data_IF_614495200650
#
_entry.id   IF_614495200650
#
_cell.length_a   1.000
_cell.length_b   1.000
_cell.length_c   1.000
_cell.angle_alpha   90.00
_cell.angle_beta   90.00
_cell.angle_gamma   90.00
#
_symmetry.space_group_name_H-M   'P 1'
#
loop_
_entity.id
_entity.type
_entity.pdbx_description
1 polymer ?
#
# COMPACT_ATOMS: atom_id res chain seq x y z
N UNK A 1 -34.88 7.95 18.81
CA UNK A 1 -34.05 9.83 18.21
C UNK A 1 -32.52 8.39 18.59
N UNK A 2 -31.71 9.67 17.63
CA UNK A 2 -30.49 8.90 17.56
C UNK A 2 -29.85 9.60 18.40
N UNK A 3 -28.83 8.56 19.09
CA UNK A 3 -27.70 9.07 20.09
C UNK A 3 -26.93 9.74 19.49
N UNK A 4 -26.79 10.86 19.06
CA UNK A 4 -25.59 11.56 18.18
C UNK A 4 -23.87 11.34 19.08
N UNK A 5 -23.90 11.25 20.24
CA UNK A 5 -22.76 11.25 21.29
C UNK A 5 -22.56 9.67 21.03
N UNK A 6 -23.15 8.53 20.59
CA UNK A 6 -22.76 7.18 20.45
C UNK A 6 -22.29 7.24 18.77
N UNK A 7 -22.84 7.62 18.02
CA UNK A 7 -22.44 8.43 16.40
C UNK A 7 -21.24 8.78 16.27
N UNK A 8 -20.88 9.66 17.41
CA UNK A 8 -19.74 10.44 17.42
C UNK A 8 -18.77 9.60 17.64
N UNK A 9 -18.83 8.80 19.00
CA UNK A 9 -17.80 7.71 19.41
C UNK A 9 -17.83 6.81 18.53
N UNK A 10 -18.68 6.27 17.51
CA UNK A 10 -18.20 4.94 16.78
C UNK A 10 -17.46 5.66 15.37
N UNK A 11 -17.66 6.95 14.96
CA UNK A 11 -16.79 7.60 13.86
C UNK A 11 -15.47 7.98 14.33
N UNK A 12 -15.30 8.38 15.73
CA UNK A 12 -13.51 8.20 16.48
C UNK A 12 -13.24 6.65 16.17
N UNK A 13 -13.52 5.58 16.22
CA UNK A 13 -12.79 4.75 16.25
C UNK A 13 -12.82 3.92 14.58
N UNK A 14 -13.10 4.64 13.27
CA UNK A 14 -12.64 4.62 11.95
C UNK A 14 -11.58 5.14 11.72
N UNK A 15 -11.23 3.45 10.82
CA UNK A 15 -9.77 3.80 10.32
C UNK A 15 -10.14 3.09 8.47
N UNK A 16 -9.65 3.94 8.14
CA UNK A 16 -9.66 3.41 6.47
C UNK A 16 -7.91 3.40 5.81
N UNK A 17 -7.55 1.94 5.31
CA UNK A 17 -5.97 2.36 5.16
C UNK A 17 -6.58 2.73 3.05
N UNK A 18 -5.33 3.64 3.42
CA UNK A 18 -5.08 3.97 1.98
C UNK A 18 -4.21 3.55 1.44
N UNK A 19 -4.86 3.90 -0.53
CA UNK A 19 -3.80 3.02 -1.48
C UNK A 19 -2.38 3.88 -1.30
N UNK A 20 -1.37 3.40 -1.54
CA UNK A 20 -0.45 3.84 -1.77
C UNK A 20 0.54 4.74 -3.67
N UNK A 21 -0.48 3.84 -4.39
CA UNK A 21 -0.60 3.75 -5.53
C UNK A 21 -1.69 5.37 -6.09
N UNK A 22 -2.67 5.55 -5.07
CA UNK A 22 -3.25 6.61 -5.42
C UNK A 22 -2.69 7.79 -5.44
N UNK A 23 -1.48 8.33 -4.98
CA UNK A 23 -0.41 9.12 -3.96
C UNK A 23 0.25 9.76 -5.97
N UNK A 24 0.19 8.52 -6.17
CA UNK A 24 1.31 8.50 -7.47
C UNK A 24 0.31 9.60 -8.86
N UNK A 25 1.15 9.61 -10.00
CA UNK A 25 0.64 10.11 -11.04
C UNK A 25 -0.81 9.12 -11.37
N UNK A 26 -2.25 9.80 -11.61
CA UNK A 26 -3.25 8.93 -11.97
C UNK A 26 -3.43 9.72 -13.54
N UNK A 27 -4.00 8.26 -14.15
CA UNK A 27 -4.61 8.75 -15.44
C UNK A 27 -5.65 7.71 -15.97
N UNK A 28 -6.04 7.87 -17.18
CA UNK A 28 -6.98 6.88 -18.20
C UNK A 28 -6.30 6.00 -19.41
N UNK A 29 -6.35 5.05 -19.63
CA UNK A 29 -5.75 4.59 -20.69
C UNK A 29 -5.48 5.71 -22.00
N UNK A 30 -6.42 7.20 -21.82
CA UNK A 30 -6.14 7.97 -22.74
C UNK A 30 -5.07 8.69 -22.59
N UNK A 31 -4.44 9.53 -20.96
CA UNK A 31 -3.92 10.16 -20.77
C UNK A 31 -3.29 10.09 -19.62
N UNK A 32 -2.21 10.15 -18.72
CA UNK A 32 -1.63 10.61 -18.20
C UNK A 32 -1.29 12.28 -18.02
N UNK A 33 -1.52 12.99 -17.18
CA UNK A 33 -1.45 14.41 -17.58
C UNK A 33 -0.22 14.33 -15.72
N UNK A 34 1.25 14.41 -15.98
CA UNK A 34 1.76 14.63 -14.53
C UNK A 34 1.65 15.94 -13.78
N UNK A 35 1.84 16.11 -12.87
CA UNK A 35 1.79 16.88 -11.58
C UNK A 35 3.06 17.30 -11.18
N UNK A 36 3.79 18.48 -10.96
CA UNK A 36 4.85 18.87 -9.95
C UNK A 36 4.66 18.79 -8.59
N UNK A 37 5.49 17.83 -7.94
CA UNK A 37 5.20 17.91 -6.47
C UNK A 37 4.63 16.73 -6.10
N UNK A 38 4.46 15.20 -7.39
CA UNK A 38 3.81 14.26 -7.13
C UNK A 38 4.69 12.94 -6.97
N UNK A 39 4.52 12.17 -5.66
CA UNK A 39 5.41 11.39 -4.98
C UNK A 39 6.14 10.29 -6.24
N UNK A 40 7.44 10.28 -6.14
CA UNK A 40 8.18 9.42 -7.08
C UNK A 40 9.05 8.10 -6.21
N UNK A 41 8.68 8.17 -5.16
CA UNK A 41 9.40 6.55 -3.87
C UNK A 41 8.14 6.76 -3.34
N UNK A 42 8.54 5.52 -2.38
CA UNK A 42 7.36 4.84 -1.85
C UNK A 42 7.61 5.65 -0.12
N UNK A 43 8.69 5.99 -0.13
CA UNK A 43 8.88 6.84 0.85
C UNK A 43 8.26 8.47 0.40
N UNK A 44 7.84 8.99 -0.49
CA UNK A 44 7.43 10.06 -0.65
C UNK A 44 5.75 9.90 -0.39
N UNK A 45 5.63 9.00 -1.29
CA UNK A 45 3.88 8.23 -0.85
C UNK A 45 3.50 8.17 0.29
N UNK A 46 4.10 7.72 1.59
CA UNK A 46 4.44 7.36 2.74
C UNK A 46 4.38 9.03 3.84
N UNK A 47 5.04 10.11 2.81
CA UNK A 47 4.70 11.50 3.28
C UNK A 47 3.50 11.89 3.15
N UNK A 48 3.37 11.54 1.83
CA UNK A 48 2.03 12.55 1.41
C UNK A 48 0.33 11.70 2.46
N UNK A 49 0.93 10.28 2.29
CA UNK A 49 -0.27 9.35 3.32
C UNK A 49 -0.34 9.86 4.66
N UNK A 50 0.66 10.42 5.51
CA UNK A 50 1.42 11.02 7.17
C UNK A 50 0.30 12.27 6.65
N UNK A 51 0.01 13.19 5.69
CA UNK A 51 -0.39 14.18 5.73
C UNK A 51 -1.46 14.04 5.53
N UNK A 52 -2.08 12.94 4.62
CA UNK A 52 -4.02 12.73 5.02
C UNK A 52 -4.47 12.40 6.14
N UNK A 53 -3.56 11.51 6.81
CA UNK A 53 -3.55 11.20 8.52
C UNK A 53 -3.70 11.96 9.41
N UNK A 54 -2.80 12.78 9.47
CA UNK A 54 -2.89 14.31 10.02
C UNK A 54 -3.62 15.15 9.90
N UNK A 55 -4.22 15.26 8.92
CA UNK A 55 -5.32 15.88 8.57
C UNK A 55 -6.87 15.49 8.83
N UNK A 56 -6.99 14.18 8.72
CA UNK A 56 -8.17 13.33 8.79
C UNK A 56 -8.39 12.42 10.01
N UNK A 57 -7.19 12.09 10.87
CA UNK A 57 -7.49 11.31 11.85
C UNK A 57 -7.98 10.18 11.82
N UNK A 58 -8.31 9.83 10.61
CA UNK A 58 -8.71 8.49 9.96
C UNK A 58 -8.02 7.17 9.07
N UNK A 59 -7.06 7.80 8.74
CA UNK A 59 -6.15 7.05 7.64
C UNK A 59 -4.92 6.51 8.15
N UNK A 60 -5.05 5.36 9.39
CA UNK A 60 -3.26 5.49 10.54
C UNK A 60 -2.83 4.18 9.49
N UNK A 61 -3.20 3.34 8.24
CA UNK A 61 -2.67 2.51 7.81
C UNK A 61 -2.50 2.87 6.36
N UNK A 62 -1.42 2.10 5.15
CA UNK A 62 -0.58 2.44 3.83
C UNK A 62 -0.85 1.26 3.60
N UNK A 63 -1.95 0.72 2.40
CA UNK A 63 -1.88 -0.37 1.37
C UNK A 63 -0.33 -0.50 0.41
N UNK A 64 0.23 -1.48 0.49
CA UNK A 64 1.45 -1.61 -0.81
C UNK A 64 1.09 -2.33 -1.82
N UNK A 65 1.29 -1.55 -3.09
CA UNK A 65 1.45 -2.53 -3.97
C UNK A 65 3.21 -3.19 -4.91
N UNK A 66 2.98 -4.11 -4.94
CA UNK A 66 4.43 -4.67 -5.35
C UNK A 66 4.10 -5.26 -6.78
N UNK A 67 5.02 -5.14 -7.60
CA UNK A 67 6.31 -4.28 -7.33
C UNK A 67 6.32 -2.35 -7.60
N UNK A 68 5.22 -2.12 -7.53
CA UNK A 68 5.60 -0.70 -7.85
C UNK A 68 5.71 0.32 -6.13
N UNK A 69 5.68 -0.34 -5.27
CA UNK A 69 6.38 -0.26 -4.35
C UNK A 69 7.66 -0.78 -3.58
N UNK A 70 8.24 -1.52 -4.18
CA UNK A 70 9.41 -2.27 -4.25
C UNK A 70 10.48 -1.99 -3.65
N UNK A 71 11.10 -1.65 -2.88
CA UNK A 71 12.42 -1.26 -1.78
C UNK A 71 13.10 -2.66 -1.54
N UNK A 72 14.66 -2.17 -1.38
CA UNK A 72 15.45 -3.18 -1.19
C UNK A 72 15.14 -3.72 0.63
N UNK A 73 14.89 -2.68 1.01
CA UNK A 73 14.61 -3.11 3.07
C UNK A 73 13.06 -2.40 3.38
N UNK A 74 12.56 -3.18 3.60
CA UNK A 74 10.81 -3.08 4.21
C UNK A 74 10.94 -2.45 5.71
N UNK A 75 11.98 -3.28 6.71
CA UNK A 75 11.91 -2.66 7.72
C UNK A 75 12.34 -1.47 7.87
N UNK A 76 13.15 -1.09 7.08
CA UNK A 76 13.60 0.74 6.85
C UNK A 76 12.02 1.41 6.24
N UNK A 77 11.42 1.05 5.57
CA UNK A 77 10.09 1.27 4.93
C UNK A 77 9.27 1.62 5.62
N UNK A 78 8.64 0.61 6.81
CA UNK A 78 7.92 0.56 7.89
C UNK A 78 8.29 1.82 9.20
N UNK A 79 9.52 1.48 9.65
CA UNK A 79 10.19 2.61 10.38
C UNK A 79 10.07 3.96 9.55
N UNK A 80 9.93 4.50 8.18
CA UNK A 80 9.84 5.60 8.07
C UNK A 80 8.54 6.01 8.08
N UNK A 81 7.86 4.97 8.08
CA UNK A 81 6.17 5.69 8.04
C UNK A 81 5.99 5.42 9.09
N UNK A 82 5.88 4.40 10.50
CA UNK A 82 5.58 4.74 12.15
C UNK A 82 6.64 6.20 12.13
N UNK A 83 7.72 6.66 12.08
CA UNK A 83 8.04 7.65 12.05
C UNK A 83 7.58 9.11 11.64
N UNK A 84 6.63 8.88 11.23
CA UNK A 84 5.20 10.02 10.46
C UNK A 84 3.90 9.63 10.39
N UNK A 85 3.62 8.90 11.87
CA UNK A 85 2.23 8.80 12.44
C UNK A 85 1.72 7.82 11.52
N UNK A 86 2.05 6.95 10.36
CA UNK A 86 1.55 5.70 9.33
C UNK A 86 2.04 4.64 9.82
N UNK A 87 1.18 3.51 9.64
CA UNK A 87 1.81 2.26 9.37
C UNK A 87 1.73 1.47 7.52
N UNK A 88 2.24 0.61 7.47
CA UNK A 88 2.25 -0.11 6.33
C UNK A 88 0.89 -1.34 6.80
N UNK A 89 0.20 -1.48 5.80
CA UNK A 89 -0.95 -2.23 5.39
C UNK A 89 -0.97 -3.71 4.84
N UNK A 90 -2.23 -3.55 4.06
CA UNK A 90 -2.46 -4.76 3.06
C UNK A 90 -1.33 -4.67 2.12
N UNK A 91 -0.68 -5.71 1.84
CA UNK A 91 0.39 -6.18 0.22
C UNK A 91 -0.52 -6.78 -0.42
N UNK A 92 -0.35 -5.91 -1.56
CA UNK A 92 -1.45 -6.15 -2.99
C UNK A 92 0.03 -6.71 -4.24
N UNK A 93 -0.26 -7.77 -4.41
CA UNK A 93 0.32 -8.18 -5.46
C UNK A 93 -0.11 -7.85 -6.94
N UNK A 94 0.91 -7.60 -7.72
CA UNK A 94 1.03 -6.99 -9.23
C UNK A 94 1.12 -8.21 -10.39
N UNK A 95 -0.21 -8.82 -10.53
CA UNK A 95 -0.28 -10.16 -11.19
C UNK A 95 -1.04 -9.93 -12.64
N UNK A 96 -1.31 -8.68 -13.31
CA UNK A 96 -1.74 -8.03 -14.16
C UNK A 96 -1.27 -7.11 -15.47
N UNK A 97 0.02 -6.88 -15.27
CA UNK A 97 0.41 -5.85 -16.07
C UNK A 97 1.73 -6.14 -16.91
N UNK A 98 2.15 -7.81 -16.55
CA UNK A 98 3.51 -8.25 -17.16
C UNK A 98 2.43 -9.37 -18.62
N UNK A 99 3.33 -9.20 -19.85
CA UNK A 99 2.81 -9.90 -21.08
C UNK A 99 2.53 -11.06 -20.39
N UNK A 100 3.17 -11.60 -19.74
CA UNK A 100 2.82 -13.03 -19.08
C UNK A 100 1.68 -13.68 -19.14
N UNK A 101 1.12 -12.30 -18.42
CA UNK A 101 -0.40 -12.66 -17.76
C UNK A 101 -1.64 -12.14 -18.44
N UNK A 102 -1.16 -11.65 -20.14
CA UNK A 102 -2.20 -11.39 -21.15
C UNK A 102 -3.45 -12.42 -20.86
N UNK A 103 -3.18 -13.41 -21.16
CA UNK A 103 -4.68 -14.55 -20.52
C UNK A 103 -4.60 -15.14 -19.52
N UNK A 104 -4.44 -14.23 -18.50
CA UNK A 104 -4.89 -14.37 -17.23
C UNK A 104 -3.25 -14.57 -16.22
N UNK A 105 -3.34 -14.89 -15.05
CA UNK A 105 -2.51 -15.22 -14.10
C UNK A 105 -2.42 -16.29 -12.96
N UNK A 106 -3.19 -16.47 -11.93
CA UNK A 106 -3.55 -17.06 -10.86
C UNK A 106 -4.16 -18.47 -11.11
N UNK A 107 -5.11 -18.06 -12.08
CA UNK A 107 -5.89 -19.23 -12.87
C UNK A 107 -5.62 -19.28 -14.25
N UNK A 108 -4.34 -19.00 -14.62
CA UNK A 108 -4.06 -19.10 -16.13
C UNK A 108 -3.78 -21.17 -16.33
N UNK A 109 -3.92 -21.22 -17.20
CA UNK A 109 -4.06 -23.08 -17.76
C UNK A 109 -2.17 -23.13 -17.92
N UNK A 110 -1.35 -22.08 -18.35
CA UNK A 110 0.09 -22.32 -18.66
C UNK A 110 0.66 -22.47 -16.99
N UNK A 111 1.65 -22.98 -16.91
CA UNK A 111 1.86 -23.38 -15.75
C UNK A 111 2.86 -22.48 -15.28
N UNK A 112 3.72 -21.51 -16.32
CA UNK A 112 4.84 -20.40 -15.67
C UNK A 112 4.13 -19.05 -15.00
N UNK A 113 2.40 -18.82 -15.90
CA UNK A 113 2.24 -17.48 -15.25
C UNK A 113 1.25 -17.84 -13.87
N UNK A 114 0.98 -19.17 -13.59
CA UNK A 114 -0.04 -19.54 -12.15
C UNK A 114 1.23 -19.80 -10.84
N UNK A 115 2.48 -19.95 -11.14
CA UNK A 115 3.37 -19.84 -10.08
C UNK A 115 4.55 -18.56 -9.50
N UNK A 116 3.95 -17.37 -10.78
CA UNK A 116 4.96 -16.25 -9.60
C UNK A 116 4.09 -15.44 -8.85
N UNK A 117 2.69 -15.22 -8.41
CA UNK A 117 1.60 -14.77 -7.67
C UNK A 117 2.82 -14.66 -6.00
N UNK A 118 3.00 -16.12 -6.02
CA UNK A 118 2.61 -16.48 -4.57
C UNK A 118 4.57 -16.28 -4.17
N UNK A 119 5.62 -15.74 -5.06
CA UNK A 119 6.68 -15.22 -4.50
C UNK A 119 6.85 -13.97 -4.37
N UNK A 120 6.19 -13.00 -4.61
CA UNK A 120 5.95 -11.44 -4.77
C UNK A 120 5.45 -11.47 -3.37
N UNK A 121 3.99 -11.99 -2.77
CA UNK A 121 3.46 -11.34 -1.33
C UNK A 121 3.96 -12.39 -0.33
N UNK A 122 4.74 -13.65 -0.21
CA UNK A 122 5.76 -14.28 0.57
C UNK A 122 7.32 -13.46 1.01
N UNK A 123 7.88 -12.49 -0.08
CA UNK A 123 9.03 -12.23 0.51
C UNK A 123 8.98 -11.10 0.70
N UNK A 124 7.75 -10.25 1.03
CA UNK A 124 7.14 -8.60 1.43
C UNK A 124 6.97 -9.49 2.94
N UNK A 125 6.10 -10.27 3.12
CA UNK A 125 5.22 -10.48 4.00
C UNK A 125 6.29 -10.93 5.15
N UNK A 126 7.26 -11.80 5.20
CA UNK A 126 8.13 -12.12 5.96
C UNK A 126 9.65 -11.06 6.47
N UNK A 127 9.76 -10.25 5.78
CA UNK A 127 10.78 -9.09 5.90
C UNK A 127 10.06 -8.08 6.66
N UNK A 128 9.01 -7.97 6.81
CA UNK A 128 8.35 -7.13 8.16
C UNK A 128 7.77 -7.84 9.54
N UNK A 129 7.15 -9.04 9.39
CA UNK A 129 6.64 -9.47 10.52
C UNK A 129 7.89 -9.99 11.50
N UNK A 130 8.75 -10.09 11.36
CA UNK A 130 10.18 -10.37 12.36
C UNK A 130 10.33 -9.39 13.47
N UNK A 131 9.72 -10.00 14.68
CA UNK A 131 10.29 -9.19 15.62
C UNK A 131 11.80 -9.13 15.98
N UNK A 132 12.21 -7.57 16.34
CA UNK A 132 13.82 -7.49 16.31
C UNK A 132 14.33 -8.07 17.44
N UNK A 133 15.28 -8.85 17.00
CA UNK A 133 16.18 -9.86 18.39
C UNK A 133 16.27 -8.88 19.45
N UNK A 134 15.53 -9.35 20.76
CA UNK A 134 16.31 -8.92 22.06
C UNK A 134 17.27 -9.41 22.14
N UNK A 135 18.01 -8.13 22.40
CA UNK A 135 19.60 -8.01 23.14
C UNK A 135 19.34 -8.31 24.53
#
# INVERSE_FOLDING_TARGET
MTELAAVKAALKTQAVETPSWAYGNSGTRFKVFAQQGVPRTPQEKLDDAAQVHAFTGVAPTVALHIPWDKVEDYAALAKHAEDRGVRLGAINSNTFQDDDYRLGSVCALTRPCAARPWTICWSVSTSWTRPAPRT
#
